data_IF_842220089094
#
_entry.id   IF_842220089094
#
_cell.length_a   1.000
_cell.length_b   1.000
_cell.length_c   1.000
_cell.angle_alpha   90.00
_cell.angle_beta   90.00
_cell.angle_gamma   90.00
#
_symmetry.space_group_name_H-M   'P 1'
#
loop_
_entity.id
_entity.type
_entity.pdbx_description
1 polymer ?
#
# COMPACT_ATOMS: atom_id res chain seq x y z
N UNK A 1 -11.75 2.30 -11.67
CA UNK A 1 -13.02 1.98 -12.31
C UNK A 1 -13.05 0.60 -12.81
N UNK A 2 -13.33 -0.42 -12.03
CA UNK A 2 -13.67 -1.79 -12.85
C UNK A 2 -13.87 -2.69 -11.83
N UNK A 3 -15.09 -3.43 -12.23
CA UNK A 3 -16.10 -4.66 -11.29
C UNK A 3 -15.30 -4.83 -10.82
N UNK A 4 -15.65 -5.46 -8.92
CA UNK A 4 -15.28 -5.88 -7.81
C UNK A 4 -15.24 -7.64 -8.81
N UNK A 5 -14.58 -8.19 -8.29
CA UNK A 5 -13.58 -9.47 -8.49
C UNK A 5 -12.95 -10.03 -9.36
N UNK A 6 -12.02 -9.37 -9.65
CA UNK A 6 -11.43 -9.70 -10.84
C UNK A 6 -9.33 -9.78 -10.69
N UNK A 7 -9.61 -9.63 -9.40
CA UNK A 7 -7.68 -10.60 -8.70
C UNK A 7 -7.05 -8.97 -9.50
N UNK A 8 -7.28 -7.97 -9.70
CA UNK A 8 -6.25 -6.76 -9.76
C UNK A 8 -5.39 -6.98 -8.48
N UNK A 9 -5.71 -6.54 -7.38
CA UNK A 9 -4.75 -6.40 -6.27
C UNK A 9 -3.84 -7.52 -6.19
N UNK A 10 -4.25 -8.45 -6.30
CA UNK A 10 -3.70 -10.04 -6.08
C UNK A 10 -2.94 -9.86 -7.08
N UNK A 11 -2.83 -9.55 -8.43
CA UNK A 11 -1.65 -9.66 -9.78
C UNK A 11 -0.96 -8.72 -9.36
N UNK A 12 -1.29 -7.62 -8.95
CA UNK A 12 -0.27 -6.31 -8.68
C UNK A 12 0.20 -7.02 -6.94
N UNK A 13 -0.45 -7.41 -6.20
CA UNK A 13 0.55 -7.83 -5.09
C UNK A 13 1.52 -8.46 -5.53
N UNK A 14 1.14 -9.90 -6.48
CA UNK A 14 2.16 -10.74 -6.79
C UNK A 14 3.15 -9.91 -7.96
N UNK A 15 3.29 -8.88 -8.25
CA UNK A 15 3.58 -7.73 -9.50
C UNK A 15 5.04 -7.18 -8.47
N UNK A 16 4.57 -6.46 -7.56
CA UNK A 16 5.32 -5.83 -5.97
C UNK A 16 6.18 -7.16 -5.73
N UNK A 17 5.42 -8.13 -5.33
CA UNK A 17 6.03 -9.18 -4.73
C UNK A 17 7.58 -9.41 -5.97
N UNK A 18 7.11 -9.99 -6.95
CA UNK A 18 8.39 -10.35 -7.79
C UNK A 18 9.44 -9.32 -8.45
N UNK A 19 8.76 -7.56 -8.21
CA UNK A 19 10.10 -6.58 -8.13
C UNK A 19 10.63 -6.40 -7.13
N UNK A 20 10.45 -7.06 -6.06
CA UNK A 20 11.37 -6.77 -4.76
C UNK A 20 10.71 -5.46 -3.74
N UNK A 21 9.33 -5.30 -4.28
CA UNK A 21 8.54 -4.50 -4.21
C UNK A 21 7.69 -4.28 -2.54
N UNK A 22 7.78 -3.78 -1.43
CA UNK A 22 7.22 -3.76 -0.62
C UNK A 22 5.78 -3.11 -0.96
N UNK A 23 4.09 -3.62 -0.32
CA UNK A 23 3.11 -3.53 -1.02
C UNK A 23 2.57 -2.59 0.79
N UNK A 24 1.90 -1.33 0.29
CA UNK A 24 1.46 -0.37 1.49
C UNK A 24 -0.16 -0.40 1.22
N UNK A 25 -0.90 -0.94 1.32
CA UNK A 25 -2.07 -0.96 1.47
C UNK A 25 -2.88 -0.34 2.64
N UNK A 26 -3.81 0.97 2.43
CA UNK A 26 -4.35 1.17 3.38
C UNK A 26 -5.62 0.65 3.51
N UNK A 27 -5.66 0.09 5.05
CA UNK A 27 -7.04 -0.55 5.68
C UNK A 27 -7.94 1.01 6.18
N UNK A 28 -8.75 1.12 5.23
CA UNK A 28 -9.97 2.03 5.62
C UNK A 28 -10.46 0.98 6.84
N UNK A 29 -10.37 1.92 8.26
CA UNK A 29 -11.62 1.08 9.26
C UNK A 29 -12.82 1.91 9.59
N UNK A 30 -13.62 1.57 10.33
CA UNK A 30 -14.86 2.52 10.71
C UNK A 30 -14.24 3.64 11.41
N UNK A 31 -13.06 3.85 11.76
CA UNK A 31 -12.35 4.99 12.22
C UNK A 31 -11.64 5.50 11.61
N UNK A 32 -11.44 5.27 10.37
CA UNK A 32 -10.32 5.85 10.11
C UNK A 32 -10.22 7.76 9.30
N UNK A 33 -9.54 8.34 10.22
CA UNK A 33 -9.66 9.62 10.47
C UNK A 33 -8.14 10.38 9.67
N UNK A 34 -8.32 11.60 9.43
CA UNK A 34 -7.04 12.19 8.79
C UNK A 34 -5.91 12.04 9.63
N UNK A 35 -5.65 11.51 10.96
CA UNK A 35 -4.87 11.21 11.64
C UNK A 35 -4.26 10.37 11.39
N UNK A 36 -4.86 9.05 11.36
CA UNK A 36 -4.73 7.60 10.54
C UNK A 36 -3.85 7.93 9.58
N UNK A 37 -4.59 8.34 8.78
CA UNK A 37 -4.12 8.36 7.23
C UNK A 37 -2.53 8.92 7.14
N UNK A 38 -2.87 10.03 8.16
CA UNK A 38 -1.27 11.23 8.17
C UNK A 38 0.11 9.90 8.93
N UNK A 39 -0.57 9.21 9.89
CA UNK A 39 0.73 8.18 10.35
C UNK A 39 1.20 6.89 9.42
N UNK A 40 -0.32 6.52 8.23
CA UNK A 40 0.20 5.55 7.48
C UNK A 40 1.10 6.26 6.54
N UNK A 41 1.07 7.66 6.44
CA UNK A 41 1.61 8.11 5.13
C UNK A 41 3.08 8.21 5.80
N UNK A 42 3.20 8.57 7.04
CA UNK A 42 4.42 8.63 8.09
C UNK A 42 5.39 7.48 8.02
N UNK A 43 4.81 5.86 7.89
CA UNK A 43 5.36 4.90 7.84
C UNK A 43 5.53 4.42 6.53
N UNK A 44 5.06 5.15 5.40
CA UNK A 44 5.45 4.74 4.26
C UNK A 44 6.37 5.35 3.50
N UNK A 45 6.49 6.89 3.78
CA UNK A 45 7.80 7.17 3.87
C UNK A 45 8.92 7.62 4.72
N UNK A 46 8.51 7.14 5.67
CA UNK A 46 9.34 5.94 6.15
C UNK A 46 10.31 5.06 5.94
N UNK A 47 9.62 4.27 5.28
CA UNK A 47 9.97 2.81 4.79
C UNK A 47 10.49 3.12 3.08
N UNK A 48 10.24 4.24 2.48
CA UNK A 48 10.79 4.22 1.31
C UNK A 48 12.06 5.15 0.91
N UNK A 49 11.84 6.18 2.47
CA UNK A 49 12.95 6.91 2.47
C UNK A 49 14.13 6.35 3.07
N UNK A 50 13.94 5.60 4.39
CA UNK A 50 15.43 5.15 5.36
C UNK A 50 15.31 3.88 4.65
N UNK A 51 14.49 2.74 4.24
CA UNK A 51 14.71 1.24 3.67
C UNK A 51 15.02 1.36 2.32
N UNK A 52 15.05 2.20 1.33
CA UNK A 52 15.46 2.29 0.55
C UNK A 52 13.76 1.32 -0.45
N UNK A 53 13.23 0.91 0.21
CA UNK A 53 12.67 -0.25 -0.25
C UNK A 53 11.70 0.39 -1.15
N UNK A 54 11.54 -0.31 -2.97
CA UNK A 54 10.47 0.19 -3.76
C UNK A 54 9.23 -0.41 -2.88
N UNK A 55 8.17 0.57 -2.75
CA UNK A 55 7.09 0.87 -2.40
C UNK A 55 5.92 0.91 -3.35
N UNK A 56 5.18 -0.24 -3.56
CA UNK A 56 3.45 -0.09 -4.38
C UNK A 56 2.42 0.14 -3.65
N UNK A 57 1.99 1.74 -3.77
CA UNK A 57 0.45 2.00 -2.44
C UNK A 57 -0.55 1.34 -3.41
N UNK A 58 -1.34 0.69 -2.98
CA UNK A 58 -2.64 0.18 -3.47
C UNK A 58 -3.63 1.00 -2.52
#
# INVERSE_FOLDING_TARGET
IGTGGSGKKLLAKIAGFTAKCQIFEIQLTRNYNEISFREDLKILFYQIGLKNIKTVLF
#
